data_IF_888162436619
#
_entry.id   IF_888162436619
#
_cell.length_a   1.000
_cell.length_b   1.000
_cell.length_c   1.000
_cell.angle_alpha   90.00
_cell.angle_beta   90.00
_cell.angle_gamma   90.00
#
_symmetry.space_group_name_H-M   'P 1'
#
loop_
_entity.id
_entity.type
_entity.pdbx_description
1 polymer ?
#
# COMPACT_ATOMS: atom_id res chain seq x y z
N UNK A 1 -2.53 -22.21 29.31
CA UNK A 1 -4.02 -23.43 28.81
C UNK A 1 -3.51 -24.46 28.53
N UNK A 2 -3.59 -26.03 28.74
CA UNK A 2 -2.73 -27.05 27.92
C UNK A 2 -2.89 -27.30 26.91
N UNK A 3 -2.15 -27.70 26.28
CA UNK A 3 -1.32 -28.06 24.69
C UNK A 3 -2.88 -29.21 24.04
N UNK A 4 -3.39 -30.21 24.94
CA UNK A 4 -4.82 -30.70 24.50
C UNK A 4 -5.74 -29.64 23.98
N UNK A 5 -5.91 -28.64 23.89
CA UNK A 5 -7.36 -27.36 23.87
C UNK A 5 -6.84 -26.91 22.41
N UNK A 6 -5.63 -26.96 21.82
CA UNK A 6 -5.72 -26.11 20.22
C UNK A 6 -6.02 -26.93 19.09
N UNK A 7 -5.99 -28.25 19.30
CA UNK A 7 -6.82 -29.02 18.04
C UNK A 7 -8.01 -28.98 17.93
N UNK A 8 -8.72 -29.01 19.13
CA UNK A 8 -10.20 -28.85 19.02
C UNK A 8 -10.77 -27.47 18.63
N UNK A 9 -9.87 -26.37 19.19
CA UNK A 9 -9.99 -24.94 19.08
C UNK A 9 -10.23 -25.05 17.18
N UNK A 10 -8.84 -25.51 16.65
CA UNK A 10 -8.68 -25.68 15.56
C UNK A 10 -8.84 -26.27 14.38
N UNK A 11 -9.93 -27.48 14.87
CA UNK A 11 -10.89 -27.85 13.88
C UNK A 11 -11.75 -27.51 13.92
N UNK A 12 -12.63 -26.44 15.03
CA UNK A 12 -14.02 -26.08 15.10
C UNK A 12 -13.94 -25.02 13.97
N UNK A 13 -12.71 -23.86 14.34
CA UNK A 13 -12.56 -22.90 13.60
C UNK A 13 -12.29 -23.48 12.16
N UNK A 14 -11.88 -24.10 11.47
CA UNK A 14 -11.26 -24.64 10.19
C UNK A 14 -12.93 -25.13 9.88
N UNK A 15 -13.57 -26.03 10.52
CA UNK A 15 -15.17 -26.39 9.79
C UNK A 15 -16.15 -25.18 10.21
N UNK A 16 -16.00 -23.79 11.02
CA UNK A 16 -17.17 -23.05 10.54
C UNK A 16 -16.49 -22.49 9.60
N UNK A 17 -14.68 -21.83 9.48
CA UNK A 17 -14.38 -21.26 8.43
C UNK A 17 -15.38 -22.00 6.61
N UNK A 18 -15.00 -23.82 6.53
CA UNK A 18 -15.50 -24.07 5.35
C UNK A 18 -16.93 -23.83 5.44
N UNK A 19 -18.10 -24.14 6.10
CA UNK A 19 -19.20 -23.35 5.82
C UNK A 19 -19.77 -22.48 5.51
N UNK A 20 -18.82 -21.77 6.28
CA UNK A 20 -19.00 -19.96 5.53
C UNK A 20 -18.76 -19.42 4.32
N UNK A 21 -17.25 -20.58 3.87
CA UNK A 21 -17.10 -20.40 2.51
C UNK A 21 -18.34 -21.37 1.45
N UNK A 22 -18.42 -22.40 1.92
CA UNK A 22 -19.59 -23.09 0.90
C UNK A 22 -20.92 -22.30 1.12
N UNK A 23 -21.47 -21.81 2.04
CA UNK A 23 -22.67 -20.37 2.11
C UNK A 23 -22.00 -19.73 0.99
N UNK A 24 -21.25 -18.72 0.93
CA UNK A 24 -20.56 -17.85 0.28
C UNK A 24 -20.47 -18.30 -1.40
N UNK A 25 -20.16 -19.17 -1.52
CA UNK A 25 -19.84 -19.81 -2.65
C UNK A 25 -21.02 -19.91 -3.62
N UNK A 26 -21.67 -20.45 -2.67
CA UNK A 26 -23.22 -20.15 -3.35
C UNK A 26 -23.78 -19.04 -3.96
N UNK A 27 -23.20 -17.87 -3.58
CA UNK A 27 -23.86 -16.88 -3.79
C UNK A 27 -23.49 -15.95 -4.62
N UNK A 28 -22.03 -16.86 -4.64
CA UNK A 28 -21.25 -15.86 -5.77
C UNK A 28 -19.65 -17.04 -5.81
N UNK A 29 -20.26 -17.59 -7.22
CA UNK A 29 -19.16 -18.53 -7.76
C UNK A 29 -17.98 -18.28 -8.17
N UNK A 30 -17.60 -16.77 -8.40
CA UNK A 30 -16.27 -16.22 -8.49
C UNK A 30 -15.30 -16.83 -7.49
N UNK A 31 -16.02 -17.09 -6.10
CA UNK A 31 -14.98 -16.91 -4.61
C UNK A 31 -14.22 -18.81 -5.05
N UNK A 32 -15.18 -19.10 -5.93
CA UNK A 32 -14.52 -20.60 -6.20
C UNK A 32 -13.05 -20.50 -6.50
N UNK A 33 -12.83 -19.52 -7.70
CA UNK A 33 -11.79 -19.22 -8.43
C UNK A 33 -10.82 -18.62 -7.02
N UNK A 34 -11.28 -18.01 -6.27
CA UNK A 34 -10.69 -16.89 -5.76
C UNK A 34 -9.69 -17.65 -4.36
N UNK A 35 -10.27 -18.84 -3.67
CA UNK A 35 -9.82 -19.07 -2.80
C UNK A 35 -7.88 -20.17 -3.45
N UNK A 36 -7.98 -21.35 -4.52
CA UNK A 36 -6.76 -21.65 -4.76
C UNK A 36 -6.09 -20.45 -5.29
N UNK A 37 -6.69 -19.56 -6.19
CA UNK A 37 -5.71 -18.20 -6.59
C UNK A 37 -5.10 -17.28 -5.31
N UNK A 38 -5.27 -17.40 -4.24
CA UNK A 38 -5.06 -16.24 -2.91
C UNK A 38 -4.04 -17.16 -2.25
N UNK A 39 -4.33 -18.84 -2.31
CA UNK A 39 -3.03 -19.60 -2.14
C UNK A 39 -1.80 -19.76 -2.96
N UNK A 40 -2.68 -19.53 -4.37
CA UNK A 40 -0.68 -19.44 -5.09
C UNK A 40 -0.23 -18.51 -4.92
N UNK A 41 -0.86 -17.27 -4.97
CA UNK A 41 -0.24 -15.97 -4.20
C UNK A 41 0.16 -15.87 -3.25
N UNK A 42 -0.57 -16.60 -2.30
CA UNK A 42 0.07 -16.88 -0.95
C UNK A 42 1.86 -17.72 -1.38
N UNK A 43 1.83 -18.40 -1.73
CA UNK A 43 2.88 -19.50 -1.74
C UNK A 43 4.06 -18.13 -2.66
N UNK A 44 3.34 -17.54 -3.67
CA UNK A 44 4.68 -16.30 -4.59
C UNK A 44 4.81 -15.54 -3.62
N UNK A 45 3.88 -15.01 -2.87
CA UNK A 45 4.80 -13.53 -2.16
C UNK A 45 5.35 -13.88 -0.96
N UNK A 46 5.01 -15.57 -0.50
CA UNK A 46 5.80 -15.49 0.75
C UNK A 46 7.52 -15.90 0.17
N UNK A 47 7.68 -16.26 -0.99
CA UNK A 47 9.00 -16.43 -1.73
C UNK A 47 9.85 -15.24 -2.79
N UNK A 48 8.74 -14.42 -3.00
CA UNK A 48 9.11 -12.89 -3.41
C UNK A 48 8.55 -11.92 -2.84
N UNK A 49 8.66 -11.54 -1.41
CA UNK A 49 7.87 -10.31 -0.90
C UNK A 49 8.49 -9.00 -1.41
N UNK A 50 9.30 -8.66 -1.97
CA UNK A 50 10.22 -7.72 -2.52
C UNK A 50 9.42 -7.74 -3.80
N UNK A 51 9.14 -8.44 -4.53
CA UNK A 51 9.02 -8.18 -6.32
C UNK A 51 6.84 -7.98 -6.10
N UNK A 52 6.57 -8.95 -5.29
CA UNK A 52 5.06 -9.07 -4.65
C UNK A 52 4.77 -7.10 -4.30
N UNK A 53 5.10 -7.07 -3.31
CA UNK A 53 5.23 -5.04 -2.74
C UNK A 53 5.50 -4.47 -4.31
N UNK A 54 6.70 -5.02 -5.10
CA UNK A 54 6.96 -4.05 -6.16
C UNK A 54 5.67 -3.96 -7.46
N UNK A 55 5.31 -5.34 -7.58
CA UNK A 55 4.32 -5.36 -8.52
C UNK A 55 2.75 -4.72 -7.86
N UNK A 56 2.43 -4.83 -6.98
CA UNK A 56 1.01 -4.58 -6.17
C UNK A 56 1.23 -2.85 -6.36
N UNK A 57 2.36 -2.62 -6.29
CA UNK A 57 2.44 -0.80 -6.14
C UNK A 57 2.73 0.25 -7.28
N UNK A 58 3.31 -0.79 -8.26
CA UNK A 58 2.93 -0.44 -9.68
C UNK A 58 1.46 -0.63 -10.46
N UNK A 59 0.98 -1.72 -10.16
CA UNK A 59 -0.58 -2.21 -10.55
C UNK A 59 -1.27 -1.46 -10.17
N UNK A 60 -1.58 -1.10 -8.59
CA UNK A 60 -2.61 -0.51 -7.90
C UNK A 60 -2.33 1.35 -8.70
N UNK A 61 -0.98 1.73 -8.75
CA UNK A 61 -1.17 2.86 -9.23
C UNK A 61 -1.29 3.31 -10.79
N UNK A 62 -0.91 1.79 -11.51
CA UNK A 62 -1.01 2.13 -12.57
C UNK A 62 -2.32 1.60 -13.42
N UNK A 63 -3.33 1.06 -12.84
CA UNK A 63 -4.42 0.21 -12.73
C UNK A 63 -5.64 0.71 -13.89
N UNK A 64 -5.70 2.55 -13.93
CA UNK A 64 -6.41 3.27 -14.48
C UNK A 64 -5.67 2.72 -16.00
N UNK A 65 -4.34 2.94 -16.24
CA UNK A 65 -3.73 3.23 -18.00
C UNK A 65 -3.85 2.08 -18.11
N UNK A 66 -3.86 0.56 -17.16
CA UNK A 66 -4.10 -0.55 -17.67
C UNK A 66 -5.17 -0.57 -18.47
N UNK A 67 -5.98 -0.22 -17.84
CA UNK A 67 -7.88 -0.93 -18.02
C UNK A 67 -8.13 0.20 -18.94
N UNK A 68 -7.47 1.22 -19.40
CA UNK A 68 -7.80 1.98 -20.60
C UNK A 68 -7.14 1.72 -21.60
N UNK A 69 -6.02 1.21 -21.48
CA UNK A 69 -5.27 0.94 -23.21
C UNK A 69 -5.66 -1.03 -23.00
N UNK A 70 -6.02 -1.70 -22.41
CA UNK A 70 -5.96 -3.02 -22.58
C UNK A 70 -7.63 -3.33 -22.05
N UNK A 71 -9.16 -2.38 -21.34
CA UNK A 71 -9.75 -3.13 -21.29
C UNK A 71 -9.98 -3.95 -19.74
N UNK A 72 -8.67 -4.37 -19.41
CA UNK A 72 -8.53 -5.22 -18.17
C UNK A 72 -8.32 -4.69 -17.19
N UNK A 73 -8.90 -4.87 -15.99
CA UNK A 73 -9.09 -4.32 -14.85
C UNK A 73 -7.33 -5.03 -13.97
N UNK A 74 -6.52 -4.21 -13.80
CA UNK A 74 -5.48 -4.81 -12.75
C UNK A 74 -5.84 -4.74 -11.34
N UNK A 75 -7.18 -4.07 -10.96
CA UNK A 75 -7.14 -4.52 -9.20
C UNK A 75 -7.49 -5.44 -8.97
N UNK A 76 -8.58 -7.11 -9.03
CA UNK A 76 -8.37 -8.23 -8.93
C UNK A 76 -6.69 -8.65 -8.52
N UNK A 77 -6.08 -8.58 -9.37
CA UNK A 77 -4.40 -8.88 -9.21
C UNK A 77 -3.52 -8.39 -7.79
N UNK A 78 -3.93 -6.83 -7.55
CA UNK A 78 -4.16 -6.34 -6.90
C UNK A 78 -4.12 -7.09 -5.51
N UNK A 79 -5.59 -7.06 -5.40
CA UNK A 79 -6.37 -7.68 -4.32
C UNK A 79 -5.79 -9.26 -3.70
N UNK A 80 -5.39 -9.97 -5.38
CA UNK A 80 -4.68 -11.39 -5.19
C UNK A 80 -2.98 -11.18 -4.14
N UNK A 81 -2.64 -10.30 -4.62
CA UNK A 81 -1.01 -9.67 -4.09
C UNK A 81 -1.64 -9.59 -2.78
N UNK A 82 -2.26 -8.72 -2.03
CA UNK A 82 -2.58 -8.33 -0.55
C UNK A 82 -2.91 -9.15 -0.14
N UNK A 83 -4.42 -10.16 -0.60
CA UNK A 83 -5.05 -11.36 0.32
C UNK A 83 -3.65 -12.50 0.40
N UNK A 84 -2.89 -12.92 -1.10
CA UNK A 84 -2.18 -13.61 -0.74
C UNK A 84 -0.94 -13.36 0.35
N UNK A 85 -0.38 -12.15 0.43
CA UNK A 85 0.80 -11.57 1.34
C UNK A 85 0.52 -12.20 2.52
N UNK A 86 -1.10 -11.42 3.02
CA UNK A 86 -1.87 -11.45 4.10
C UNK A 86 -1.49 -13.37 4.76
N UNK A 87 -2.15 -14.14 3.83
CA UNK A 87 -2.60 -15.39 4.23
C UNK A 87 -1.08 -16.24 4.13
N UNK A 88 -0.04 -15.61 3.28
CA UNK A 88 1.28 -15.97 3.36
C UNK A 88 2.03 -15.46 4.67
N UNK A 89 1.58 -14.51 5.48
CA UNK A 89 1.97 -14.06 6.86
C UNK A 89 1.25 -14.64 7.25
N UNK A 90 0.10 -14.72 7.86
CA UNK A 90 -0.85 -15.55 8.92
C UNK A 90 -0.36 -16.92 8.98
N UNK A 91 -0.48 -17.57 7.83
CA UNK A 91 0.00 -18.94 7.66
C UNK A 91 1.93 -19.52 8.84
N UNK A 92 2.60 -18.18 7.82
CA UNK A 92 3.77 -18.57 9.05
C UNK A 92 3.37 -18.08 10.46
N UNK A 93 3.04 -16.64 10.67
CA UNK A 93 2.70 -17.28 12.00
C UNK A 93 2.19 -18.06 12.75
N UNK A 94 0.98 -18.72 12.17
CA UNK A 94 0.68 -20.15 12.45
C UNK A 94 1.86 -21.49 13.10
N UNK A 95 2.53 -21.36 12.16
CA UNK A 95 3.34 -22.56 12.02
C UNK A 95 4.58 -22.35 13.04
N UNK A 96 5.14 -21.42 12.50
CA UNK A 96 6.58 -21.21 12.81
C UNK A 96 6.95 -20.80 14.23
N UNK A 97 5.32 -19.90 15.15
CA UNK A 97 5.73 -19.64 16.11
C UNK A 97 6.64 -18.15 16.18
N UNK A 98 6.45 -17.39 17.06
CA UNK A 98 7.30 -15.74 17.41
C UNK A 98 8.45 -16.39 17.94
N UNK A 99 9.57 -16.10 17.32
CA UNK A 99 10.53 -16.21 18.50
C UNK A 99 11.14 -14.28 18.43
N UNK A 100 10.71 -13.49 17.76
CA UNK A 100 10.60 -11.95 17.64
C UNK A 100 9.23 -11.30 18.58
N UNK A 101 9.65 -10.38 19.38
CA UNK A 101 9.09 -9.30 19.88
C UNK A 101 7.92 -9.12 18.85
N UNK A 102 6.74 -8.61 18.81
CA UNK A 102 6.08 -7.61 18.27
C UNK A 102 6.14 -6.38 18.78
N UNK A 103 7.03 -5.61 18.19
CA UNK A 103 7.38 -3.95 18.50
C UNK A 103 5.97 -3.16 17.60
N UNK A 104 4.48 -3.54 18.13
CA UNK A 104 3.65 -2.51 17.47
C UNK A 104 3.77 -0.97 17.74
N UNK A 105 4.54 -0.35 16.83
CA UNK A 105 4.55 1.30 17.57
C UNK A 105 2.95 1.98 16.71
N UNK A 106 2.84 3.13 17.51
CA UNK A 106 1.92 3.49 17.89
C UNK A 106 0.89 3.69 16.41
N UNK A 107 1.45 4.24 15.24
CA UNK A 107 1.34 4.53 14.18
C UNK A 107 0.68 3.49 13.49
N UNK A 108 1.45 2.05 13.92
CA UNK A 108 0.58 1.01 13.00
C UNK A 108 -0.26 0.69 13.37
N UNK A 109 -0.37 1.11 15.39
CA UNK A 109 -1.51 0.51 16.56
C UNK A 109 -2.66 0.72 15.35
N UNK A 110 -2.62 2.14 15.34
CA UNK A 110 -3.41 3.14 15.06
C UNK A 110 -4.26 2.89 14.09
N UNK A 111 -3.35 2.57 12.66
CA UNK A 111 -3.46 2.37 11.28
C UNK A 111 -4.07 0.04 11.78
N UNK A 112 -4.44 -0.20 12.40
CA UNK A 112 -4.77 -1.46 12.76
C UNK A 112 -6.05 -1.42 13.64
N UNK A 113 -6.53 -0.15 14.06
CA UNK A 113 -7.44 0.19 14.80
C UNK A 113 -8.42 0.76 13.54
N UNK A 114 -7.85 1.21 12.61
CA UNK A 114 -8.65 2.10 11.49
C UNK A 114 -9.34 1.00 10.83
N UNK A 115 -8.27 0.11 10.41
CA UNK A 115 -8.83 -0.88 9.65
C UNK A 115 -9.85 -2.07 10.34
N UNK A 116 -9.83 -2.26 11.74
CA UNK A 116 -10.70 -2.88 12.32
C UNK A 116 -12.38 -1.78 11.95
N UNK A 117 -12.32 -1.07 12.55
CA UNK A 117 -13.16 -0.11 12.42
C UNK A 117 -14.02 0.17 11.00
N UNK A 118 -13.48 -0.06 10.26
CA UNK A 118 -14.12 0.04 8.86
C UNK A 118 -14.20 -1.41 8.22
N UNK A 119 -13.28 -2.14 8.97
CA UNK A 119 -13.98 -3.77 8.87
C UNK A 119 -15.40 -3.69 9.61
N UNK A 120 -15.78 -3.74 10.54
CA UNK A 120 -16.71 -3.70 11.66
C UNK A 120 -17.74 -2.89 10.88
N UNK A 121 -17.62 -1.55 10.15
CA UNK A 121 -19.00 -0.71 9.64
C UNK A 121 -19.32 -1.35 8.87
N UNK A 122 -18.60 -2.61 7.87
CA UNK A 122 -19.59 -3.40 6.64
C UNK A 122 -20.81 -3.98 7.63
N UNK A 123 -20.86 -4.30 8.42
CA UNK A 123 -21.97 -5.04 9.19
C UNK A 123 -23.09 -4.01 9.64
N UNK A 124 -22.74 -2.63 9.90
CA UNK A 124 -23.11 -1.62 10.19
C UNK A 124 -23.91 -0.28 9.05
N UNK A 125 -23.45 -0.81 7.88
CA UNK A 125 -23.70 -0.03 6.44
C UNK A 125 -25.30 -0.42 6.26
N UNK A 126 -25.30 0.48 5.08
CA UNK A 126 -27.35 0.53 4.76
C UNK A 126 -27.35 -0.79 3.88
N UNK A 127 -26.37 -1.11 3.22
CA UNK A 127 -25.60 -2.14 2.48
C UNK A 127 -24.46 -2.77 2.88
N UNK A 128 -24.64 -4.52 2.90
CA UNK A 128 -23.16 -5.26 2.90
C UNK A 128 -22.17 -4.66 1.36
N UNK A 129 -22.82 -4.29 0.26
CA UNK A 129 -22.39 -4.18 -0.93
C UNK A 129 -21.87 -2.56 -0.65
N UNK A 130 -21.89 -1.97 -0.37
CA UNK A 130 -21.89 -0.13 -0.17
C UNK A 130 -20.30 -0.21 1.39
N UNK A 131 -20.73 -1.14 2.04
CA UNK A 131 -19.54 -1.38 2.92
C UNK A 131 -18.41 -2.02 2.63
N UNK A 132 -18.73 -3.07 1.83
CA UNK A 132 -17.54 -3.92 1.49
C UNK A 132 -16.64 -2.94 0.72
N UNK A 133 -17.53 -1.76 -0.77
CA UNK A 133 -16.70 -1.06 -1.23
C UNK A 133 -16.47 0.11 -0.80
N UNK A 134 -17.15 0.16 0.35
CA UNK A 134 -16.05 1.48 1.28
C UNK A 134 -14.46 0.70 1.81
N UNK A 135 -14.17 -0.30 2.14
CA UNK A 135 -13.63 -1.06 3.17
C UNK A 135 -12.29 -1.06 1.69
N UNK A 136 -12.49 -1.98 0.68
CA UNK A 136 -12.18 -2.23 -0.17
C UNK A 136 -10.96 -1.01 -1.06
N UNK A 137 -11.92 0.10 -0.77
CA UNK A 137 -11.28 1.06 -1.73
C UNK A 137 -10.07 2.27 -0.94
N UNK A 138 -10.21 1.96 0.61
CA UNK A 138 -9.16 2.58 1.59
C UNK A 138 -8.69 1.77 2.44
N UNK A 139 -9.32 1.01 3.37
CA UNK A 139 -8.63 0.15 4.49
C UNK A 139 -7.89 -1.26 4.25
N UNK A 140 -8.60 -1.84 2.72
CA UNK A 140 -7.90 -2.62 2.11
C UNK A 140 -6.39 -2.57 1.90
N UNK A 141 -6.36 -1.49 1.03
CA UNK A 141 -4.26 -0.96 1.01
C UNK A 141 -3.88 -0.72 2.23
N UNK A 142 -4.52 -0.04 3.13
CA UNK A 142 -3.77 0.75 4.64
C UNK A 142 -2.97 -1.17 5.16
N UNK A 143 -4.15 -2.24 5.34
CA UNK A 143 -4.19 -3.15 5.72
C UNK A 143 -2.64 -4.00 5.55
N UNK A 144 -2.33 -3.31 4.01
CA UNK A 144 -0.73 -3.74 4.06
C UNK A 144 0.48 -2.94 4.77
N UNK A 145 0.38 -1.63 5.78
CA UNK A 145 1.11 -1.04 6.57
C UNK A 145 1.30 -2.46 7.52
N UNK A 146 -0.10 -2.64 8.02
CA UNK A 146 -0.29 -3.56 9.18
C UNK A 146 0.33 -4.60 9.32
N UNK A 147 0.43 -5.69 7.74
CA UNK A 147 0.97 -6.43 7.36
C UNK A 147 2.72 -6.69 7.41
N UNK A 148 3.21 -5.48 7.23
CA UNK A 148 4.42 -5.19 6.83
C UNK A 148 5.07 -5.02 8.22
N UNK A 149 4.25 -4.34 9.30
CA UNK A 149 4.76 -4.53 10.69
C UNK A 149 4.85 -5.72 11.23
N UNK A 150 3.38 -6.94 11.07
CA UNK A 150 3.10 -8.16 11.50
C UNK A 150 4.89 -9.29 10.63
N UNK A 151 4.36 -8.91 9.45
CA UNK A 151 5.08 -10.00 8.66
C UNK A 151 6.42 -11.02 9.41
N UNK A 152 6.93 -10.37 9.84
CA UNK A 152 8.31 -10.95 10.85
C UNK A 152 9.69 -11.19 9.97
N UNK A 153 9.43 -10.39 8.89
CA UNK A 153 10.50 -10.51 7.61
C UNK A 153 12.05 -10.55 8.29
N UNK A 154 12.90 -10.64 7.73
CA UNK A 154 14.34 -10.20 7.60
C UNK A 154 14.88 -9.00 7.45
N UNK A 155 15.55 -8.39 8.41
CA UNK A 155 16.08 -6.71 8.11
C UNK A 155 16.57 -6.45 6.74
N UNK A 156 16.97 -7.23 5.93
CA UNK A 156 17.66 -7.11 4.70
C UNK A 156 16.18 -7.43 3.49
N UNK A 157 15.38 -8.09 4.14
CA UNK A 157 14.06 -7.95 3.13
C UNK A 157 13.58 -6.16 3.33
N UNK A 158 12.96 -5.94 4.33
CA UNK A 158 12.55 -4.84 4.58
C UNK A 158 13.52 -3.45 4.02
N UNK A 159 14.62 -3.58 4.30
CA UNK A 159 15.72 -2.89 3.39
C UNK A 159 15.51 -3.21 1.71
N UNK A 160 15.11 -4.26 1.23
CA UNK A 160 14.73 -4.50 -0.20
C UNK A 160 13.22 -3.51 -0.56
N UNK A 161 12.33 -3.80 0.32
CA UNK A 161 11.30 -3.54 0.57
C UNK A 161 11.22 -2.08 0.20
N UNK A 162 11.48 -1.51 1.13
CA UNK A 162 12.11 0.01 1.12
C UNK A 162 12.41 0.50 -0.32
N UNK A 163 13.64 -0.15 -0.77
CA UNK A 163 14.21 -0.05 -1.85
C UNK A 163 13.20 -0.11 -3.15
N UNK A 164 12.24 -1.47 -3.13
CA UNK A 164 11.42 -1.15 -4.47
C UNK A 164 10.69 0.01 -4.05
N UNK A 165 10.01 0.16 -3.09
CA UNK A 165 8.90 1.20 -3.17
C UNK A 165 9.65 2.66 -2.98
N UNK A 166 10.87 3.11 -2.94
CA UNK A 166 11.48 3.66 -3.71
C UNK A 166 11.54 3.91 -5.49
N UNK A 167 11.80 2.61 -5.63
CA UNK A 167 11.89 2.73 -7.00
C UNK A 167 10.73 2.43 -7.81
N UNK A 168 9.17 1.99 -7.40
CA UNK A 168 8.08 1.81 -7.55
C UNK A 168 7.70 3.62 -7.63
N UNK A 169 8.20 4.09 -6.12
CA UNK A 169 7.69 5.64 -6.43
C UNK A 169 8.59 6.80 -7.98
N UNK A 170 9.82 6.47 -7.93
CA UNK A 170 10.46 6.79 -9.08
C UNK A 170 9.67 6.72 -10.44
N UNK A 171 9.71 5.57 -10.85
CA UNK A 171 8.61 5.25 -11.64
C UNK A 171 7.00 5.72 -12.03
N UNK A 172 6.47 5.37 -10.99
CA UNK A 172 4.92 6.57 -11.30
C UNK A 172 5.13 7.78 -11.36
N UNK A 173 5.74 8.38 -10.31
CA UNK A 173 6.27 10.15 -10.79
C UNK A 173 6.59 10.33 -11.90
N UNK A 174 7.51 9.62 -12.35
CA UNK A 174 8.32 9.94 -14.02
C UNK A 174 7.59 9.63 -14.78
N UNK A 175 6.75 8.51 -14.69
CA UNK A 175 5.40 8.57 -15.98
C UNK A 175 4.20 9.71 -15.65
N UNK A 176 3.96 9.78 -14.55
CA UNK A 176 3.42 11.42 -13.86
C UNK A 176 3.71 12.62 -14.92
N UNK A 177 5.18 12.77 -14.60
CA UNK A 177 6.08 14.19 -15.23
C UNK A 177 5.87 13.47 -16.80
N UNK A 178 6.15 13.05 -17.43
CA UNK A 178 5.98 12.22 -18.56
C UNK A 178 4.65 12.54 -19.16
N UNK A 179 3.42 12.55 -18.49
CA UNK A 179 1.94 12.77 -18.65
C UNK A 179 2.17 14.86 -18.53
N UNK A 180 2.11 14.68 -18.15
CA UNK A 180 2.00 16.36 -17.75
C UNK A 180 3.53 16.92 -18.95
N UNK A 181 4.23 16.55 -19.53
CA UNK A 181 4.88 17.36 -20.69
C UNK A 181 4.25 16.80 -21.64
N UNK A 182 3.83 15.98 -22.32
CA UNK A 182 3.48 14.94 -23.61
C UNK A 182 1.19 15.20 -23.27
N UNK A 183 0.97 15.18 -22.04
CA UNK A 183 -0.36 14.90 -22.65
C UNK A 183 -1.27 13.79 -21.90
N UNK A 184 -2.11 13.69 -21.93
CA UNK A 184 -3.04 12.67 -21.44
C UNK A 184 -3.35 12.09 -22.76
N UNK A 185 -3.01 10.52 -22.61
CA UNK A 185 -3.37 10.35 -24.07
C UNK A 185 -4.81 9.77 -24.15
N UNK A 186 -5.29 9.48 -25.50
CA UNK A 186 -6.74 9.49 -25.44
C UNK A 186 -7.78 8.62 -25.09
N UNK A 187 -6.58 7.33 -24.78
CA UNK A 187 -7.55 6.47 -24.30
C UNK A 187 -7.93 6.62 -22.73
N UNK A 188 -6.73 7.12 -22.08
CA UNK A 188 -6.65 7.56 -20.64
C UNK A 188 -7.91 8.52 -20.13
N UNK A 189 -7.88 9.71 -21.23
CA UNK A 189 -8.67 10.38 -21.14
C UNK A 189 -10.27 10.50 -21.38
N UNK A 190 -10.31 9.35 -22.41
CA UNK A 190 -11.85 8.85 -22.61
C UNK A 190 -11.83 8.22 -20.84
N UNK A 191 -11.41 7.77 -20.20
CA UNK A 191 -11.74 6.72 -19.44
C UNK A 191 -12.03 7.65 -18.61
N UNK A 192 -10.93 8.62 -18.07
CA UNK A 192 -11.22 9.38 -17.13
C UNK A 192 -12.34 10.21 -17.04
N UNK A 193 -13.01 10.51 -18.38
CA UNK A 193 -14.04 11.10 -18.59
C UNK A 193 -15.27 10.52 -18.56
N UNK A 194 -15.44 9.22 -18.08
CA UNK A 194 -16.26 8.28 -18.21
C UNK A 194 -16.12 7.86 -16.69
N UNK A 195 -15.41 8.15 -15.70
CA UNK A 195 -15.68 7.63 -14.45
C UNK A 195 -15.99 8.83 -13.49
N UNK A 196 -14.92 10.32 -13.67
CA UNK A 196 -14.83 11.41 -12.65
C UNK A 196 -15.08 12.47 -13.26
N UNK A 197 -15.47 12.94 -14.59
CA UNK A 197 -15.05 14.07 -15.69
C UNK A 197 -15.24 15.17 -14.71
N UNK A 198 -16.08 15.55 -14.42
CA UNK A 198 -16.85 16.75 -13.39
C UNK A 198 -15.22 17.10 -12.53
N UNK A 199 -14.54 16.15 -11.73
CA UNK A 199 -13.15 16.40 -10.66
C UNK A 199 -12.10 16.47 -11.14
N UNK A 200 -11.68 15.76 -12.70
CA UNK A 200 -10.50 15.88 -13.31
C UNK A 200 -10.37 17.13 -14.26
N UNK A 201 -11.57 17.58 -15.35
CA UNK A 201 -10.98 18.63 -15.54
C UNK A 201 -12.09 19.99 -15.34
N UNK A 202 -10.93 21.02 -15.66
CA UNK A 202 -11.27 22.81 -15.48
C UNK A 202 -10.75 23.40 -16.29
N UNK A 203 -11.77 23.98 -16.75
CA UNK A 203 -11.89 24.77 -18.52
C UNK A 203 -11.54 24.36 -19.58
N UNK A 204 -12.33 22.58 -18.90
CA UNK A 204 -12.32 22.22 -20.78
C UNK A 204 -11.21 21.20 -20.69
N UNK A 205 -10.45 21.48 -20.02
CA UNK A 205 -8.70 20.57 -20.03
C UNK A 205 -8.54 19.35 -18.97
N UNK A 206 -8.24 18.77 -19.22
CA UNK A 206 -7.98 16.85 -18.01
C UNK A 206 -6.64 17.59 -17.46
N UNK A 207 -6.70 17.71 -16.22
CA UNK A 207 -5.91 18.26 -15.47
C UNK A 207 -5.17 16.72 -14.89
N UNK A 208 -3.51 17.02 -14.66
CA UNK A 208 -2.35 15.78 -14.19
C UNK A 208 -3.23 14.75 -13.53
N UNK A 209 -3.21 13.46 -14.00
CA UNK A 209 -4.01 12.30 -13.31
C UNK A 209 -2.97 11.48 -13.59
N UNK A 210 -1.39 11.52 -14.23
CA UNK A 210 -1.23 10.38 -14.42
C UNK A 210 -1.19 8.85 -14.87
N UNK A 211 -0.73 8.00 -14.02
CA UNK A 211 -1.98 6.86 -14.11
C UNK A 211 -2.62 6.40 -13.34
N UNK A 212 -3.39 7.28 -12.02
CA UNK A 212 -4.66 7.31 -11.65
C UNK A 212 -5.81 7.42 -12.13
N UNK A 213 -7.15 6.87 -11.44
CA UNK A 213 -8.47 7.47 -11.80
C UNK A 213 -8.70 9.02 -11.63
N UNK A 214 -7.84 9.61 -10.77
CA UNK A 214 -8.17 11.34 -10.72
C UNK A 214 -7.10 12.05 -10.18
N UNK A 215 -7.22 12.92 -10.56
CA UNK A 215 -6.04 14.29 -9.72
C UNK A 215 -6.02 13.71 -8.53
N UNK A 216 -6.51 13.91 -7.65
CA UNK A 216 -7.24 13.61 -6.28
C UNK A 216 -6.03 12.31 -5.33
N UNK A 217 -6.03 11.25 -6.61
CA UNK A 217 -5.82 9.94 -5.93
C UNK A 217 -4.23 9.99 -6.34
N UNK A 218 -3.85 10.75 -7.44
CA UNK A 218 -2.58 10.64 -7.69
C UNK A 218 -1.93 11.99 -6.57
N UNK A 219 -2.65 13.52 -6.10
CA UNK A 219 -1.91 14.02 -5.19
C UNK A 219 -1.45 13.63 -3.88
N UNK A 220 -2.68 12.86 -3.58
CA UNK A 220 -2.55 11.83 -2.39
C UNK A 220 -1.45 10.78 -2.25
N UNK A 221 -1.22 10.12 -3.37
CA UNK A 221 -0.09 8.96 -3.41
C UNK A 221 1.41 9.75 -3.43
N UNK A 222 1.87 11.20 -4.44
CA UNK A 222 2.76 11.43 -4.25
C UNK A 222 2.74 12.29 -2.54
N UNK A 223 2.04 12.73 -2.21
CA UNK A 223 2.16 13.28 -0.41
C UNK A 223 2.65 12.31 0.07
N UNK A 224 2.11 11.08 -0.01
CA UNK A 224 2.68 9.81 1.14
C UNK A 224 4.14 9.55 0.75
N UNK A 225 4.53 9.50 -0.54
CA UNK A 225 5.44 8.87 -1.15
C UNK A 225 6.47 9.62 -0.64
N UNK A 226 6.32 11.23 -1.34
CA UNK A 226 7.41 12.34 -1.15
C UNK A 226 8.56 12.34 -0.04
N UNK A 227 7.37 12.14 1.21
CA UNK A 227 7.88 12.70 2.49
C UNK A 227 9.06 11.59 2.87
N UNK A 228 8.74 10.18 2.39
CA UNK A 228 9.07 8.70 2.93
C UNK A 228 10.78 8.96 2.03
N UNK A 229 10.42 9.18 0.19
CA UNK A 229 11.83 9.17 -0.33
C UNK A 229 12.52 10.23 0.38
N UNK A 230 12.04 11.34 0.50
CA UNK A 230 13.10 12.32 1.19
C UNK A 230 13.58 11.98 2.21
N UNK A 231 13.37 11.54 3.52
CA UNK A 231 13.86 10.59 4.37
C UNK A 231 14.54 9.71 4.04
N UNK A 232 14.70 8.49 2.83
CA UNK A 232 15.65 8.20 2.34
C UNK A 232 16.85 8.79 1.70
N UNK A 233 16.28 9.81 0.87
CA UNK A 233 17.33 10.74 -0.13
C UNK A 233 18.60 11.33 1.14
N UNK A 234 17.88 12.11 2.78
CA UNK A 234 18.97 12.04 3.63
C UNK A 234 19.47 11.13 4.47
N UNK A 235 18.71 10.00 4.43
CA UNK A 235 19.22 9.42 5.62
C UNK A 235 20.45 7.53 4.91
N UNK A 236 20.14 7.90 3.58
CA UNK A 236 21.04 6.73 2.97
C UNK A 236 22.23 6.79 1.96
N UNK A 237 22.89 6.23 1.74
CA UNK A 237 24.35 6.32 1.14
C UNK A 237 23.96 5.61 -0.40
N UNK A 238 25.26 5.91 -1.34
CA UNK A 238 25.02 5.30 -2.50
C UNK A 238 24.09 5.96 -3.71
N UNK A 239 24.12 4.98 -4.64
CA UNK A 239 22.75 5.18 -5.61
C UNK A 239 21.28 5.35 -5.12
N UNK A 240 21.39 4.74 -4.52
CA UNK A 240 19.94 4.70 -3.41
C UNK A 240 19.91 6.13 -2.96
N UNK A 241 20.48 6.77 -2.75
CA UNK A 241 20.81 7.94 -2.01
C UNK A 241 19.66 9.22 -3.38
N UNK A 242 20.60 8.37 -3.88
CA UNK A 242 20.04 9.84 -5.53
C UNK A 242 18.71 9.54 -6.14
N UNK A 243 18.85 8.01 -6.21
CA UNK A 243 17.19 7.78 -7.05
C UNK A 243 15.89 8.36 -6.21
N UNK A 244 16.34 8.21 -4.59
CA UNK A 244 15.42 9.21 -3.48
C UNK A 244 15.00 10.39 -3.46
N UNK A 245 16.39 10.65 -4.14
CA UNK A 245 16.02 12.14 -3.69
C UNK A 245 15.11 12.71 -5.54
N UNK A 246 15.76 11.64 -6.44
CA UNK A 246 15.17 12.08 -7.55
C UNK A 246 13.55 11.73 -7.67
N UNK A 247 13.23 10.67 -7.11
CA UNK A 247 11.81 10.11 -6.95
C UNK A 247 10.66 11.71 -5.98
N UNK A 248 11.97 11.81 -4.83
CA UNK A 248 10.70 12.91 -4.18
C UNK A 248 10.66 14.41 -5.44
N UNK A 249 11.65 14.49 -5.63
CA UNK A 249 12.01 15.80 -6.75
C UNK A 249 10.65 15.86 -8.27
N UNK A 250 10.48 14.66 -8.60
CA UNK A 250 9.80 13.70 -9.48
C UNK A 250 8.13 14.06 -8.97
N UNK A 251 8.26 13.54 -7.57
CA UNK A 251 6.74 13.43 -6.89
C UNK A 251 6.46 15.24 -6.55
N UNK A 252 7.39 15.61 -5.96
CA UNK A 252 6.82 17.52 -6.06
C UNK A 252 6.33 18.30 -6.87
N UNK A 253 6.70 18.14 -8.77
CA UNK A 253 6.57 18.44 -9.37
C UNK A 253 5.08 17.74 -10.12
N UNK A 254 4.89 16.38 -9.75
CA UNK A 254 3.73 15.91 -9.82
C UNK A 254 2.87 16.51 -9.55
N UNK A 255 2.78 16.58 -7.96
CA UNK A 255 2.12 17.35 -7.18
C UNK A 255 1.06 18.44 -7.36
N UNK A 256 2.32 19.73 -7.38
CA UNK A 256 1.71 20.71 -7.94
C UNK A 256 1.00 20.67 -9.47
N UNK A 257 1.62 20.00 -10.40
CA UNK A 257 0.48 19.96 -11.42
C UNK A 257 -0.60 19.45 -11.45
N UNK A 258 -1.05 18.54 -10.52
CA UNK A 258 -2.27 18.05 -9.69
C UNK A 258 -3.33 19.21 -9.41
N UNK A 259 -3.00 20.28 -9.25
CA UNK A 259 -3.57 21.42 -8.73
C UNK A 259 -4.89 21.04 -7.98
N UNK A 260 -4.10 20.13 -6.68
CA UNK A 260 -4.91 19.95 -5.83
C UNK A 260 -4.78 20.53 -4.35
N UNK A 261 -5.27 21.36 -3.95
CA UNK A 261 -4.54 22.95 -3.33
C UNK A 261 -4.20 22.08 -1.44
N UNK A 262 -5.07 21.26 -1.55
CA UNK A 262 -4.65 20.52 -0.29
C UNK A 262 -3.43 19.57 -0.11
N UNK A 263 -3.12 19.43 -1.04
CA UNK A 263 -1.95 18.64 -0.99
C UNK A 263 -0.14 19.17 -0.96
N UNK A 264 -0.22 20.84 -1.10
CA UNK A 264 0.77 21.50 -0.47
C UNK A 264 1.19 21.31 0.81
N UNK A 265 0.21 21.50 1.90
CA UNK A 265 0.12 21.69 3.29
C UNK A 265 0.44 20.18 3.83
N UNK A 266 -0.32 19.32 3.08
CA UNK A 266 0.31 18.04 3.56
C UNK A 266 2.19 17.59 3.29
N UNK A 267 2.55 18.13 2.22
CA UNK A 267 3.08 17.46 2.05
C UNK A 267 4.56 18.41 2.84
N UNK A 268 4.48 19.57 3.15
CA UNK A 268 4.98 20.28 3.88
C UNK A 268 4.82 19.93 5.27
N UNK A 269 3.88 19.59 5.77
CA UNK A 269 3.98 18.37 6.89
C UNK A 269 5.15 17.46 7.37
N UNK A 270 4.29 16.62 6.10
CA UNK A 270 5.37 15.03 6.03
C UNK A 270 6.50 15.57 5.70
N UNK A 271 7.08 16.40 5.64
CA UNK A 271 8.92 16.80 5.19
C UNK A 271 9.50 17.61 6.25
N UNK A 272 8.33 18.13 6.79
CA UNK A 272 8.75 19.16 8.55
C UNK A 272 8.89 17.71 9.23
N UNK A 273 8.09 16.81 9.69
CA UNK A 273 8.03 15.28 10.14
C UNK A 273 9.42 14.57 10.45
N UNK A 274 9.76 14.48 8.72
CA UNK A 274 10.95 13.98 8.72
C UNK A 274 12.05 14.38 9.08
N UNK A 275 12.17 16.12 8.64
CA UNK A 275 13.38 16.55 9.58
C UNK A 275 13.07 16.78 11.12
N UNK A 276 12.17 16.64 11.48
CA UNK A 276 12.27 16.68 13.52
C UNK A 276 12.87 15.45 13.74
N UNK A 277 12.24 14.38 12.88
CA UNK A 277 12.43 12.89 13.51
C UNK A 277 14.19 12.74 13.22
N UNK A 278 14.51 13.40 11.90
CA UNK A 278 16.24 13.43 11.75
C UNK A 278 16.44 13.60 12.96
N UNK A 279 16.37 15.46 13.22
CA UNK A 279 16.96 15.93 14.59
C UNK A 279 17.20 15.47 15.46
N UNK A 280 15.94 14.74 15.90
CA UNK A 280 15.73 14.01 17.30
C UNK A 280 16.64 12.63 17.17
N UNK A 281 16.78 11.83 16.05
CA UNK A 281 17.57 10.66 15.93
C UNK A 281 19.25 11.09 16.19
N UNK A 282 19.84 11.72 15.51
CA UNK A 282 20.95 12.99 15.68
C UNK A 282 21.59 12.59 17.16
N UNK A 283 20.72 13.38 17.92
CA UNK A 283 20.85 13.62 19.10
C UNK A 283 21.24 12.55 19.78
N UNK A 284 21.11 11.08 19.67
CA UNK A 284 20.96 9.93 20.53
C UNK A 284 22.29 9.58 20.11
N UNK A 285 22.73 9.96 18.56
CA UNK A 285 24.24 8.73 18.57
C UNK A 285 24.97 9.67 19.35
N UNK A 286 24.69 11.29 19.34
CA UNK A 286 25.91 12.01 20.42
C UNK A 286 26.24 11.41 21.64
N UNK A 287 24.82 11.32 22.33
CA UNK A 287 24.80 10.77 23.43
C UNK A 287 25.43 9.20 24.01
N UNK A 288 25.58 8.37 23.18
CA UNK A 288 25.94 6.97 22.86
C UNK A 288 27.40 6.95 22.38
N UNK A 289 28.03 7.86 22.19
CA UNK A 289 29.61 7.61 22.13
C UNK A 289 30.67 8.08 23.29
N UNK A 290 29.67 8.88 24.60
CA UNK A 290 30.30 9.29 25.82
C UNK A 290 30.27 8.57 26.74
N UNK A 291 29.76 7.21 26.63
CA UNK A 291 29.64 5.87 27.32
C UNK A 291 30.28 5.02 27.48
N UNK A 292 31.05 4.81 26.29
CA UNK A 292 32.26 3.68 25.95
C UNK A 292 33.39 4.06 26.25
N UNK A 293 34.09 5.13 26.60
CA UNK A 293 35.23 5.47 26.91
C UNK A 293 36.12 5.49 28.41
N UNK A 294 35.03 4.43 29.12
CA UNK A 294 35.75 4.18 30.30
C UNK A 294 35.84 3.01 30.98
#
# INVERSE_FOLDING_TARGET
MSNSARPLLLIGAVGLLALIVAAVLQQQPVIAIAIPAVLIFSVLCARWPVAALFAMLLLASGNSSVQAFTGVSGAPVVDLLIAGMWAGVLLSLAIDGRDRPLWIWLGVGLIAAYVVVTFLEILTASSISLGLRSFHTSAWFLAVVVLLAVAGWRLKTYERIANAYVGATLVISAYAVFRLIVGAAPEEAAFAGGLTGFYNVIDGELLLIGSFSSRHQLAFWVTCSAPFCFAAALAWQGAWRAVAATATVLCVIAMFATGVRAAVPALVVGALIVIALLALSGSRRGAGFARSSG
#
